data_IF_569278063376
#
_entry.id   IF_569278063376
#
_cell.length_a   1.000
_cell.length_b   1.000
_cell.length_c   1.000
_cell.angle_alpha   90.00
_cell.angle_beta   90.00
_cell.angle_gamma   90.00
#
_symmetry.space_group_name_H-M   'P 1'
#
loop_
_entity.id
_entity.type
_entity.pdbx_description
1 polymer ?
#
# COMPACT_ATOMS: atom_id res chain seq x y z
N UNK A 1 11.63 13.82 17.09
CA UNK A 1 10.69 14.07 15.64
C UNK A 1 9.84 12.47 15.79
N UNK A 2 8.57 12.70 15.71
CA UNK A 2 7.66 11.12 15.44
C UNK A 2 7.22 11.93 13.86
N UNK A 3 8.23 10.81 13.48
CA UNK A 3 7.97 10.36 12.04
C UNK A 3 6.03 10.06 12.28
N UNK A 4 5.21 10.98 12.09
CA UNK A 4 3.66 10.87 11.70
C UNK A 4 3.17 10.16 10.62
N UNK A 5 4.06 10.19 9.54
CA UNK A 5 4.01 8.92 8.56
C UNK A 5 4.09 7.16 9.00
N UNK A 6 5.04 7.20 9.88
CA UNK A 6 5.50 5.95 10.10
C UNK A 6 4.40 4.95 10.60
N UNK A 7 3.61 3.83 9.92
CA UNK A 7 2.52 2.88 9.67
C UNK A 7 3.74 1.66 10.90
N UNK A 8 2.42 1.50 11.75
CA UNK A 8 3.00 0.39 12.83
C UNK A 8 3.00 -0.90 12.47
N UNK A 9 3.62 -1.79 12.68
CA UNK A 9 3.30 -3.22 12.64
C UNK A 9 1.82 -3.42 12.71
N UNK A 10 1.03 -3.49 13.35
CA UNK A 10 -0.50 -3.31 14.04
C UNK A 10 -0.62 -2.67 12.76
N UNK A 11 -1.10 -2.03 12.19
CA UNK A 11 -1.04 -1.50 11.07
C UNK A 11 -1.33 -1.81 9.93
N UNK A 12 0.09 -2.45 9.11
CA UNK A 12 0.77 -2.88 8.11
C UNK A 12 -0.25 -4.11 7.79
N UNK A 13 -0.36 -5.25 8.84
CA UNK A 13 -0.95 -6.20 9.30
C UNK A 13 -2.51 -6.30 9.08
N UNK A 14 -3.19 -4.94 9.34
CA UNK A 14 -4.48 -4.35 8.98
C UNK A 14 -4.83 -4.50 7.67
N UNK A 15 -3.82 -3.30 6.78
CA UNK A 15 -3.97 -3.32 5.62
C UNK A 15 -4.16 -3.97 4.67
N UNK A 16 -2.52 -5.37 4.96
CA UNK A 16 -2.21 -6.68 4.59
C UNK A 16 -3.54 -7.54 4.34
N UNK A 17 -4.38 -7.61 5.56
CA UNK A 17 -5.22 -8.19 5.55
C UNK A 17 -6.85 -7.51 4.89
N UNK A 18 -7.18 -6.48 4.43
CA UNK A 18 -7.52 -5.81 3.74
C UNK A 18 -7.27 -6.02 1.82
N UNK A 19 -5.92 -6.13 1.14
CA UNK A 19 -5.51 -6.86 0.12
C UNK A 19 -6.24 -7.60 -0.12
N UNK A 20 -5.94 -8.70 0.97
CA UNK A 20 -6.01 -10.62 0.86
C UNK A 20 -7.44 -10.24 0.46
N UNK A 21 -8.23 -9.55 1.48
CA UNK A 21 -9.81 -9.59 1.17
C UNK A 21 -10.31 -9.21 -0.28
N UNK A 22 -9.49 -8.37 -0.79
CA UNK A 22 -9.82 -7.86 -2.27
C UNK A 22 -9.17 -8.52 -3.23
N UNK A 23 -8.51 -9.64 -3.06
CA UNK A 23 -7.92 -10.87 -3.74
C UNK A 23 -6.31 -10.37 -4.20
N UNK A 24 -5.77 -9.26 -3.75
CA UNK A 24 -4.51 -8.97 -3.65
C UNK A 24 -3.64 -9.64 -3.08
N UNK A 25 -2.09 -10.61 -3.46
CA UNK A 25 -1.61 -11.69 -2.98
C UNK A 25 -0.30 -10.96 -3.93
N UNK A 26 1.07 -10.96 -3.36
CA UNK A 26 2.13 -10.46 -3.17
C UNK A 26 3.40 -10.32 -2.39
N UNK A 27 4.17 -9.53 -2.48
CA UNK A 27 5.07 -9.12 -1.69
C UNK A 27 5.04 -7.44 -1.36
N UNK A 28 4.99 -6.99 -0.15
CA UNK A 28 4.08 -5.25 0.38
C UNK A 28 5.79 -5.25 0.77
N UNK A 29 6.14 -3.78 0.14
CA UNK A 29 7.41 -3.25 0.14
C UNK A 29 7.44 -1.74 0.98
N UNK A 30 6.26 -1.10 0.58
CA UNK A 30 6.41 0.25 1.43
C UNK A 30 4.60 0.41 1.82
N UNK A 31 4.42 1.35 2.97
CA UNK A 31 3.48 1.46 3.84
C UNK A 31 3.65 2.95 4.13
N UNK A 32 3.12 4.06 3.21
CA UNK A 32 2.83 5.31 3.93
C UNK A 32 1.79 5.92 4.29
N UNK A 33 0.89 7.04 5.41
CA UNK A 33 0.14 6.79 5.59
C UNK A 33 -0.46 8.54 4.69
N UNK A 34 -1.31 8.41 4.27
CA UNK A 34 -1.85 9.80 3.57
C UNK A 34 -1.71 10.73 4.62
N UNK A 35 -1.35 12.21 3.89
CA UNK A 35 -1.06 13.44 4.92
C UNK A 35 -2.50 14.10 4.81
N UNK A 36 -3.56 13.74 3.74
CA UNK A 36 -4.72 14.11 3.56
C UNK A 36 -5.82 13.99 4.40
N UNK A 37 -6.14 12.67 4.33
CA UNK A 37 -7.33 11.97 4.88
C UNK A 37 -6.82 10.88 5.97
N UNK A 38 -7.38 10.95 7.25
CA UNK A 38 -7.04 9.64 8.27
C UNK A 38 -7.77 8.19 7.40
N UNK A 39 -6.96 7.86 8.14
CA UNK A 39 -7.34 5.92 7.70
C UNK A 39 -6.82 6.09 5.86
N UNK A 40 -6.41 6.51 5.04
CA UNK A 40 -5.88 5.58 4.20
C UNK A 40 -4.58 6.07 3.87
N UNK A 41 -3.86 5.06 3.32
CA UNK A 41 -2.76 4.36 3.25
C UNK A 41 -2.28 4.40 1.68
N UNK A 42 -0.98 4.58 1.56
CA UNK A 42 -0.64 3.89 -0.06
C UNK A 42 0.33 2.96 0.55
N UNK A 43 0.08 2.21 -0.32
CA UNK A 43 0.94 0.91 -0.36
C UNK A 43 1.78 0.14 -1.87
N UNK A 44 2.87 0.00 -1.55
CA UNK A 44 3.42 -0.86 -3.01
C UNK A 44 3.46 -2.18 -3.05
N UNK A 45 2.93 -2.84 -3.58
CA UNK A 45 2.74 -3.91 -3.40
C UNK A 45 2.91 -4.60 -5.32
N UNK A 46 3.74 -5.87 -5.00
CA UNK A 46 3.94 -6.46 -6.45
C UNK A 46 3.53 -7.95 -6.48
N UNK A 47 2.69 -7.99 -7.52
CA UNK A 47 1.12 -8.56 -7.38
C UNK A 47 2.22 -10.83 -7.77
N UNK A 48 1.66 -11.83 -7.15
CA UNK A 48 2.63 -12.82 -7.41
C UNK A 48 2.64 -13.42 -8.77
N UNK A 49 1.11 -13.21 -9.52
CA UNK A 49 1.06 -14.00 -10.34
C UNK A 49 1.80 -13.35 -11.36
N UNK A 50 1.25 -11.80 -11.71
CA UNK A 50 2.39 -10.83 -13.03
C UNK A 50 3.60 -10.45 -12.76
N UNK A 51 4.28 -10.62 -11.56
CA UNK A 51 5.22 -9.75 -10.91
C UNK A 51 5.23 -8.43 -11.22
N UNK A 52 4.11 -7.73 -11.54
CA UNK A 52 3.61 -5.98 -12.04
C UNK A 52 4.06 -5.39 -10.00
N UNK A 53 4.62 -4.60 -10.12
CA UNK A 53 4.60 -3.80 -9.27
C UNK A 53 3.76 -2.83 -9.35
N UNK A 54 2.92 -2.21 -8.35
CA UNK A 54 1.88 -1.37 -8.47
C UNK A 54 1.61 -0.71 -7.01
N UNK A 55 1.55 0.86 -7.03
CA UNK A 55 1.16 1.74 -5.98
C UNK A 55 -0.41 1.17 -6.15
N UNK A 56 -0.92 1.32 -4.25
CA UNK A 56 -2.18 1.18 -4.18
C UNK A 56 -2.59 2.61 -3.44
N UNK A 57 -3.84 2.50 -3.14
CA UNK A 57 -4.34 3.25 -2.08
C UNK A 57 -5.08 2.55 -1.04
N UNK A 58 -5.13 2.31 -0.32
CA UNK A 58 -6.31 1.29 0.77
C UNK A 58 -7.13 2.29 1.62
N UNK A 59 -8.15 1.95 2.02
CA UNK A 59 -8.99 3.09 3.22
C UNK A 59 -9.14 2.17 4.35
N UNK A 60 -8.67 1.59 5.74
CA UNK A 60 -9.00 1.10 6.59
C UNK A 60 -10.61 0.75 6.63
N UNK A 61 -10.90 2.05 6.53
CA UNK A 61 -12.54 2.03 7.53
C UNK A 61 -13.28 1.73 6.37
N UNK A 62 -13.22 1.81 4.88
CA UNK A 62 -14.29 1.64 3.98
C UNK A 62 -13.70 -0.05 3.84
N UNK A 63 -12.78 -0.61 3.80
CA UNK A 63 -12.04 -1.77 3.26
C UNK A 63 -11.58 -1.63 1.99
N UNK A 64 -11.64 -0.53 1.62
CA UNK A 64 -11.02 -0.44 -0.28
C UNK A 64 -9.82 -0.79 -0.22
N UNK A 65 -9.41 -0.92 -1.49
CA UNK A 65 -8.24 -1.14 -2.35
C UNK A 65 -8.35 -0.48 -3.88
N UNK A 66 -7.54 0.92 -4.37
CA UNK A 66 -7.78 1.28 -5.07
C UNK A 66 -6.69 1.29 -5.75
N UNK A 67 -6.22 0.49 -6.79
CA UNK A 67 -5.08 0.53 -8.07
C UNK A 67 -4.67 2.08 -8.35
N UNK A 68 -3.77 2.70 -8.20
CA UNK A 68 -3.32 3.72 -8.47
C UNK A 68 -2.46 3.61 -9.61
N UNK A 69 -1.19 3.74 -9.88
CA UNK A 69 -0.73 2.89 -11.48
C UNK A 69 0.63 2.06 -11.11
N UNK A 70 1.37 1.79 -11.99
CA UNK A 70 2.01 0.57 -12.42
C UNK A 70 3.85 1.16 -11.88
N UNK A 71 4.49 0.74 -10.98
CA UNK A 71 6.24 1.27 -10.77
C UNK A 71 6.48 0.24 -11.65
N UNK A 72 7.28 1.64 -12.77
CA UNK A 72 8.12 0.53 -13.63
C UNK A 72 9.64 1.10 -12.76
N UNK A 73 10.16 -0.18 -13.23
CA UNK A 73 12.01 0.21 -13.12
C UNK A 73 12.07 1.74 -13.10
N UNK A 74 11.63 2.38 -14.32
CA UNK A 74 12.31 3.81 -14.90
C UNK A 74 11.82 5.14 -14.39
N UNK A 75 11.19 4.93 -13.09
CA UNK A 75 11.10 5.97 -12.05
C UNK A 75 12.07 6.15 -10.96
N UNK A 76 13.26 5.40 -10.62
CA UNK A 76 14.61 5.65 -9.91
C UNK A 76 14.65 7.31 -9.99
N UNK A 77 13.78 8.38 -9.52
CA UNK A 77 14.19 9.78 -8.84
C UNK A 77 16.19 9.78 -8.72
N UNK A 78 16.81 10.25 -9.17
CA UNK A 78 18.07 10.09 -9.11
C UNK A 78 18.88 10.96 -7.89
#
# INVERSE_FOLDING_TARGET
>A
MNNETEVSQREMLKIIGIFRKNGFKGEYETFERSKENEGEYFVVVTDENTHIKGLFKANLTDGVVSFQHVLDDHNTVA
#
